data_IF_079609072660
#
_entry.id   IF_079609072660
#
_cell.length_a   1.000
_cell.length_b   1.000
_cell.length_c   1.000
_cell.angle_alpha   90.00
_cell.angle_beta   90.00
_cell.angle_gamma   90.00
#
_symmetry.space_group_name_H-M   'P 1'
#
loop_
_entity.id
_entity.type
_entity.pdbx_description
1 polymer ?
#
# COMPACT_ATOMS: atom_id res chain seq x y z
N UNK A 1 1.63 16.03 -5.70
CA UNK A 1 0.87 17.04 -6.23
C UNK A 1 0.44 17.64 -5.80
N UNK A 2 -0.46 18.80 -6.18
CA UNK A 2 -0.87 20.13 -5.22
C UNK A 2 -2.41 19.32 -5.06
N UNK A 3 -2.81 19.02 -5.66
CA UNK A 3 -4.27 18.21 -5.64
C UNK A 3 -4.18 17.16 -4.78
N UNK A 4 -3.59 16.75 -4.57
CA UNK A 4 -3.23 15.19 -3.82
C UNK A 4 -3.25 15.49 -2.10
N UNK A 5 -2.58 16.87 -1.86
CA UNK A 5 -2.34 17.82 -0.76
C UNK A 5 -3.55 18.41 -0.72
N UNK A 6 -4.00 18.95 -1.41
CA UNK A 6 -5.56 19.98 -1.25
C UNK A 6 -6.59 18.99 -0.69
N UNK A 7 -6.71 17.78 -1.12
CA UNK A 7 -7.35 16.66 -0.91
C UNK A 7 -7.41 15.48 -0.13
N UNK A 8 -5.93 15.73 0.38
CA UNK A 8 -5.31 15.10 1.54
C UNK A 8 -5.94 15.81 3.01
N UNK A 9 -6.06 17.40 2.87
CA UNK A 9 -5.99 18.13 3.56
C UNK A 9 -7.22 18.33 4.37
N UNK A 10 -8.72 18.40 3.19
CA UNK A 10 -9.83 18.61 2.74
C UNK A 10 -10.32 17.14 3.87
N UNK A 11 -9.81 15.94 3.53
CA UNK A 11 -10.37 14.65 4.00
C UNK A 11 -10.00 14.23 5.33
N UNK A 12 -8.52 14.92 5.31
CA UNK A 12 -8.15 15.09 6.96
C UNK A 12 -9.10 15.45 7.82
N UNK A 13 -9.42 17.26 7.34
CA UNK A 13 -10.66 17.73 8.10
C UNK A 13 -11.87 17.04 8.34
N UNK A 14 -12.70 17.07 7.26
CA UNK A 14 -13.65 16.14 7.11
C UNK A 14 -14.06 14.94 7.85
N UNK A 15 -12.96 13.92 7.67
CA UNK A 15 -13.39 12.99 8.10
C UNK A 15 -13.22 12.87 9.75
N UNK A 16 -12.61 13.72 10.33
CA UNK A 16 -12.64 13.81 11.91
C UNK A 16 -14.36 13.77 12.36
N UNK A 17 -15.14 14.69 10.92
CA UNK A 17 -16.66 14.87 11.47
C UNK A 17 -17.14 13.57 10.72
N UNK A 18 -16.88 12.92 10.43
CA UNK A 18 -17.79 11.77 9.67
C UNK A 18 -16.90 10.27 10.54
N UNK A 19 -16.46 10.51 11.60
CA UNK A 19 -16.35 8.80 12.40
C UNK A 19 -16.78 7.96 13.25
N UNK A 20 -18.07 8.65 12.70
CA UNK A 20 -19.48 7.76 13.16
C UNK A 20 -19.45 6.38 12.12
N UNK A 21 -19.67 5.19 13.12
CA UNK A 21 -19.34 3.93 12.70
C UNK A 21 -19.91 3.02 11.39
N UNK A 22 -20.59 4.34 10.33
CA UNK A 22 -21.73 3.74 9.38
C UNK A 22 -20.24 3.75 7.92
N UNK A 23 -19.51 4.69 8.07
CA UNK A 23 -18.27 5.41 6.81
C UNK A 23 -17.14 4.54 6.43
N UNK A 24 -16.98 3.16 7.37
CA UNK A 24 -15.55 2.19 7.29
C UNK A 24 -15.46 2.45 5.51
N UNK A 25 -16.27 1.63 5.11
CA UNK A 25 -16.14 1.46 3.93
C UNK A 25 -15.65 2.72 2.80
N UNK A 26 -16.35 3.74 3.17
CA UNK A 26 -16.09 5.15 2.43
C UNK A 26 -15.03 5.45 2.71
N UNK A 27 -14.68 5.52 3.91
CA UNK A 27 -13.37 6.03 4.21
C UNK A 27 -12.02 5.54 3.36
N UNK A 28 -11.97 4.01 3.21
CA UNK A 28 -11.34 3.32 2.99
C UNK A 28 -10.97 3.66 1.75
N UNK A 29 -12.61 3.55 1.08
CA UNK A 29 -12.31 4.19 -0.67
C UNK A 29 -11.79 5.31 -0.91
N UNK A 30 -12.09 6.47 0.07
CA UNK A 30 -11.54 7.49 -0.18
C UNK A 30 -9.89 8.24 -0.04
N UNK A 31 -9.47 7.28 1.19
CA UNK A 31 -7.69 7.08 0.85
C UNK A 31 -7.20 6.36 0.20
N UNK A 32 -7.82 5.56 -0.73
CA UNK A 32 -7.60 4.81 -2.16
C UNK A 32 -7.30 5.94 -3.27
N UNK A 33 -8.66 6.26 -3.24
CA UNK A 33 -8.32 7.39 -4.21
C UNK A 33 -7.62 8.81 -4.00
N UNK A 34 -7.79 9.06 -2.61
CA UNK A 34 -6.55 10.52 -2.46
C UNK A 34 -5.26 9.82 -2.66
N UNK A 35 -4.53 8.67 -2.48
CA UNK A 35 -3.20 7.94 -2.84
C UNK A 35 -3.46 8.24 -4.74
N UNK A 36 -4.50 7.61 -5.22
CA UNK A 36 -4.24 7.61 -6.48
C UNK A 36 -4.08 9.11 -7.17
N UNK A 37 -4.59 10.44 -6.43
CA UNK A 37 -4.65 11.58 -6.88
C UNK A 37 -2.59 11.68 -7.17
N UNK A 38 -1.66 11.20 -5.96
CA UNK A 38 -0.76 11.53 -6.04
C UNK A 38 -0.15 11.03 -7.17
N UNK A 39 -0.69 9.45 -7.63
CA UNK A 39 0.21 8.93 -8.36
C UNK A 39 -0.16 9.74 -9.89
N UNK A 40 -1.39 10.26 -10.21
CA UNK A 40 -1.60 11.04 -11.45
C UNK A 40 -1.31 11.98 -11.41
N UNK A 41 0.40 12.30 -12.47
CA UNK A 41 0.47 14.29 -12.39
C UNK A 41 -0.48 14.69 -13.55
N UNK A 42 -1.33 15.46 -12.49
CA UNK A 42 -2.62 16.17 -13.74
C UNK A 42 -1.67 17.54 -14.33
N UNK A 43 -0.66 17.83 -14.25
CA UNK A 43 0.22 18.31 -15.34
C UNK A 43 0.15 17.65 -16.78
N UNK A 44 0.07 16.29 -16.56
CA UNK A 44 -0.08 15.70 -18.42
C UNK A 44 -1.65 15.49 -18.70
N UNK A 45 -2.23 15.55 -18.17
CA UNK A 45 -3.61 15.99 -18.38
C UNK A 45 -4.25 17.24 -19.04
N UNK A 46 -3.85 18.04 -18.13
CA UNK A 46 -4.00 19.49 -19.10
C UNK A 46 -2.94 19.84 -20.23
N UNK A 47 -1.39 19.38 -19.93
CA UNK A 47 -0.33 19.66 -21.42
C UNK A 47 -1.35 18.96 -22.37
N UNK A 48 -1.98 17.53 -22.36
CA UNK A 48 -2.74 17.54 -23.48
C UNK A 48 -4.69 18.04 -24.18
N UNK A 49 -4.40 19.18 -23.37
CA UNK A 49 -5.75 19.70 -23.27
C UNK A 49 -5.71 21.17 -23.88
N UNK A 50 -5.08 21.28 -23.66
CA UNK A 50 -4.78 22.84 -24.32
C UNK A 50 -3.65 23.42 -25.55
N UNK A 51 -4.64 23.33 -26.70
CA UNK A 51 -4.54 23.42 -27.80
C UNK A 51 -3.39 24.59 -27.77
N UNK A 52 -2.33 24.78 -28.61
CA UNK A 52 -1.02 25.33 -29.05
C UNK A 52 -1.20 26.77 -28.81
N UNK A 53 -1.14 27.20 -27.47
CA UNK A 53 -1.00 28.59 -26.48
C UNK A 53 0.90 28.36 -26.98
N UNK A 54 1.21 29.02 -27.66
CA UNK A 54 2.76 28.80 -28.17
C UNK A 54 3.13 29.98 -27.39
N UNK A 55 3.46 30.28 -25.79
CA UNK A 55 3.46 30.64 -24.86
C UNK A 55 5.07 29.68 -24.39
N UNK A 56 5.94 29.09 -24.96
CA UNK A 56 6.80 28.47 -24.88
C UNK A 56 7.24 29.59 -23.42
N UNK A 57 7.25 29.36 -22.46
CA UNK A 57 8.14 29.72 -21.09
C UNK A 57 9.36 30.09 -21.10
N UNK A 58 10.33 30.44 -22.01
CA UNK A 58 11.91 30.35 -22.43
C UNK A 58 12.13 30.19 -20.82
N UNK A 59 12.60 29.32 -19.52
CA UNK A 59 13.06 29.62 -18.84
C UNK A 59 14.67 30.03 -18.95
N UNK A 60 14.83 31.22 -18.70
CA UNK A 60 16.14 32.04 -19.32
C UNK A 60 17.11 32.15 -18.13
N UNK A 61 18.01 32.57 -18.37
CA UNK A 61 18.68 32.95 -16.72
C UNK A 61 19.23 32.11 -15.68
N UNK A 62 19.30 32.43 -14.63
CA UNK A 62 19.58 31.49 -13.79
C UNK A 62 19.00 30.49 -13.22
N UNK A 63 17.37 30.58 -13.32
CA UNK A 63 16.45 30.07 -12.92
C UNK A 63 16.33 28.65 -13.74
N UNK A 64 17.29 28.59 -14.49
CA UNK A 64 16.67 27.14 -15.41
C UNK A 64 18.21 26.24 -14.46
N UNK A 65 19.28 26.88 -13.69
CA UNK A 65 20.15 25.98 -12.77
C UNK A 65 19.56 25.87 -11.64
N UNK A 66 18.61 26.79 -11.06
CA UNK A 66 18.27 26.38 -10.15
C UNK A 66 16.97 25.59 -10.17
N UNK A 67 16.52 25.23 -11.26
CA UNK A 67 15.36 23.89 -11.72
C UNK A 67 16.05 22.77 -12.20
N UNK A 68 17.42 22.83 -12.66
CA UNK A 68 18.06 21.93 -13.06
C UNK A 68 18.74 20.81 -11.50
N UNK A 69 19.44 22.09 -10.91
CA UNK A 69 19.54 21.65 -8.93
C UNK A 69 18.91 20.78 -8.67
N UNK A 70 17.51 21.38 -8.32
CA UNK A 70 16.29 20.56 -7.89
C UNK A 70 15.87 19.54 -8.22
N UNK A 71 15.86 19.64 -9.64
CA UNK A 71 15.93 18.27 -10.32
C UNK A 71 16.42 16.87 -9.94
N UNK A 72 18.32 17.45 -9.86
CA UNK A 72 19.01 16.59 -9.82
C UNK A 72 19.05 15.77 -8.26
N UNK A 73 18.84 17.10 -7.21
CA UNK A 73 18.19 16.59 -5.24
C UNK A 73 16.82 15.52 -5.45
N UNK A 74 16.04 15.71 -6.49
CA UNK A 74 14.54 14.96 -6.04
C UNK A 74 15.23 13.50 -6.72
N UNK A 75 15.95 13.14 -8.19
CA UNK A 75 16.30 12.42 -8.70
C UNK A 75 17.17 11.24 -7.55
N UNK A 76 18.49 11.78 -6.99
CA UNK A 76 19.01 11.54 -6.15
C UNK A 76 18.49 11.02 -5.30
N UNK A 77 17.54 11.96 -4.43
CA UNK A 77 16.28 11.39 -3.08
C UNK A 77 15.82 10.23 -3.41
N UNK A 78 14.91 10.47 -4.52
CA UNK A 78 13.97 9.14 -5.59
C UNK A 78 15.22 7.97 -5.50
N UNK A 79 16.08 7.96 -6.22
CA UNK A 79 16.75 6.72 -6.26
C UNK A 79 17.62 6.25 -4.69
N UNK A 80 17.74 7.12 -3.87
CA UNK A 80 18.27 6.53 -2.53
C UNK A 80 17.00 5.68 -1.77
N UNK A 81 15.61 6.52 -1.57
CA UNK A 81 14.72 5.44 -1.00
C UNK A 81 13.97 4.52 -1.69
N UNK A 82 14.11 4.35 -3.30
CA UNK A 82 14.04 3.23 -4.10
C UNK A 82 14.83 2.22 -3.23
N UNK A 83 15.89 2.35 -3.47
CA UNK A 83 17.30 1.45 -2.95
C UNK A 83 17.02 1.02 -1.43
N UNK A 84 16.48 1.62 -0.66
CA UNK A 84 16.33 1.36 0.72
C UNK A 84 15.15 0.26 0.51
N UNK A 85 14.18 0.86 0.11
CA UNK A 85 12.74 0.26 -0.22
C UNK A 85 12.97 -1.50 -1.00
N UNK A 86 13.88 -1.28 -2.00
CA UNK A 86 14.12 -2.58 -2.55
C UNK A 86 15.32 -3.91 -1.50
N UNK A 87 16.09 -2.65 -0.62
CA UNK A 87 16.80 -3.70 0.14
C UNK A 87 15.98 -4.34 1.55
N UNK A 88 15.06 -3.61 2.06
CA UNK A 88 14.29 -3.82 2.82
C UNK A 88 13.26 -5.29 2.20
N UNK A 89 12.52 -5.41 0.89
CA UNK A 89 11.65 -5.92 0.57
C UNK A 89 12.73 -7.57 0.23
N UNK A 90 13.98 -6.90 -0.53
CA UNK A 90 14.76 -8.50 -0.57
C UNK A 90 15.26 -9.25 0.84
N UNK A 91 15.50 -8.38 1.73
CA UNK A 91 15.70 -9.17 3.28
C UNK A 91 14.44 -9.87 3.85
N UNK A 92 13.25 -9.40 3.32
CA UNK A 92 11.88 -10.02 4.34
C UNK A 92 11.41 -11.13 2.72
N UNK A 93 11.69 -11.17 1.41
CA UNK A 93 11.80 -12.12 0.86
C UNK A 93 12.70 -13.21 1.03
N UNK A 94 14.05 -13.06 1.40
CA UNK A 94 14.79 -13.99 1.67
C UNK A 94 14.70 -14.62 3.30
N UNK A 95 13.88 -14.24 3.67
CA UNK A 95 13.40 -15.06 4.87
C UNK A 95 12.39 -15.83 4.61
N UNK A 96 11.05 -14.66 4.05
CA UNK A 96 10.07 -15.85 3.74
C UNK A 96 10.30 -17.01 2.70
N UNK A 97 11.36 -17.12 1.99
CA UNK A 97 11.94 -17.66 0.96
C UNK A 97 12.69 -18.85 1.85
N UNK A 98 13.13 -19.01 3.00
CA UNK A 98 13.63 -19.70 4.00
C UNK A 98 13.10 -20.44 5.11
N UNK A 99 11.24 -20.20 5.01
CA UNK A 99 10.52 -20.36 6.42
C UNK A 99 10.01 -21.92 5.63
N UNK A 100 9.57 -22.23 7.00
CA UNK A 100 9.09 -23.72 6.51
C UNK A 100 7.68 -24.19 6.55
N UNK A 101 7.07 -24.95 5.57
CA UNK A 101 5.80 -25.13 5.28
C UNK A 101 5.13 -25.36 6.58
N UNK A 102 3.75 -25.36 6.62
CA UNK A 102 2.58 -25.55 7.93
C UNK A 102 2.36 -27.23 7.73
N UNK A 103 2.30 -27.89 8.38
CA UNK A 103 1.62 -29.26 8.64
C UNK A 103 0.80 -29.46 7.10
N UNK A 104 0.08 -30.63 7.09
CA UNK A 104 -1.01 -30.73 5.65
C UNK A 104 -2.67 -30.40 6.15
N UNK A 105 -2.48 -30.52 7.52
CA UNK A 105 -4.07 -29.81 8.67
C UNK A 105 -4.37 -28.61 8.62
N UNK A 106 -3.24 -27.86 9.18
CA UNK A 106 -2.99 -26.27 9.08
C UNK A 106 -3.22 -25.93 7.18
N UNK A 107 -3.06 -26.37 6.21
CA UNK A 107 -2.66 -26.07 4.83
C UNK A 107 -4.23 -26.52 4.47
N UNK A 108 -4.61 -27.84 4.67
CA UNK A 108 -5.92 -27.80 4.72
C UNK A 108 -7.44 -26.91 5.23
N UNK A 109 -7.44 -26.34 6.40
CA UNK A 109 -8.02 -25.27 7.09
C UNK A 109 -7.99 -24.11 6.44
N UNK A 110 -6.48 -23.45 5.81
CA UNK A 110 -6.87 -21.96 5.11
C UNK A 110 -7.55 -22.58 3.57
N UNK A 111 -7.43 -23.73 3.05
CA UNK A 111 -7.56 -24.20 1.85
C UNK A 111 -9.62 -24.05 2.18
N UNK A 112 -9.67 -24.40 3.45
CA UNK A 112 -11.54 -24.85 3.32
C UNK A 112 -11.80 -23.38 3.38
N UNK A 113 -11.05 -22.28 4.84
CA UNK A 113 -11.57 -21.21 4.63
C UNK A 113 -11.67 -20.33 2.93
N UNK A 114 -10.62 -20.30 2.52
CA UNK A 114 -10.34 -19.71 1.37
C UNK A 114 -11.66 -19.85 0.15
N UNK A 115 -12.19 -21.16 0.38
CA UNK A 115 -13.10 -22.21 -0.80
C UNK A 115 -14.90 -21.41 -0.17
N UNK A 116 -14.72 -20.64 1.22
CA UNK A 116 -15.82 -20.46 1.78
C UNK A 116 -16.11 -18.46 2.00
N UNK A 117 -14.83 -18.03 1.53
CA UNK A 117 -14.81 -16.49 1.04
C UNK A 117 -14.41 -16.48 -0.66
N UNK A 118 -14.41 -17.36 -1.75
CA UNK A 118 -14.72 -17.11 -2.99
C UNK A 118 -13.73 -16.94 -3.26
N UNK A 119 -12.52 -16.94 -2.62
CA UNK A 119 -11.04 -16.81 -3.20
C UNK A 119 -10.54 -18.09 -3.61
N UNK A 120 -10.21 -18.32 -4.61
CA UNK A 120 -9.77 -19.39 -5.71
C UNK A 120 -8.01 -19.73 -6.11
N UNK A 121 -7.54 -18.51 -5.44
CA UNK A 121 -6.17 -18.78 -5.37
C UNK A 121 -5.71 -19.76 -4.46
N UNK A 122 -4.84 -20.58 -4.71
CA UNK A 122 -4.08 -21.15 -3.54
C UNK A 122 -3.05 -20.52 -2.80
N UNK A 123 -3.09 -20.82 -1.46
CA UNK A 123 -2.32 -20.01 -0.73
C UNK A 123 -2.10 -20.72 0.24
N UNK A 124 -0.74 -20.91 0.19
CA UNK A 124 0.48 -21.39 1.35
C UNK A 124 0.41 -20.93 2.54
N UNK A 125 0.68 -21.61 3.82
CA UNK A 125 0.90 -21.41 4.64
C UNK A 125 2.59 -21.46 5.50
N UNK A 126 3.07 -20.51 6.10
CA UNK A 126 4.07 -20.84 6.07
C UNK A 126 4.43 -20.24 7.54
N UNK A 127 5.64 -21.04 8.10
CA UNK A 127 6.38 -20.67 9.62
C UNK A 127 7.40 -19.68 9.21
N UNK A 128 7.50 -18.77 10.07
CA UNK A 128 8.80 -17.60 10.45
C UNK A 128 8.66 -17.96 11.53
N UNK A 129 9.55 -17.67 12.58
CA UNK A 129 9.52 -17.45 13.75
C UNK A 129 9.91 -15.80 13.91
N UNK A 130 10.73 -15.64 13.22
CA UNK A 130 10.59 -13.96 13.43
C UNK A 130 9.88 -13.20 12.57
N UNK A 131 8.76 -13.64 11.93
CA UNK A 131 7.73 -12.80 11.83
C UNK A 131 7.32 -11.98 13.06
N UNK A 132 6.91 -10.83 13.12
CA UNK A 132 6.52 -10.12 14.05
C UNK A 132 5.10 -10.24 14.66
N UNK A 133 4.11 -10.94 13.46
CA UNK A 133 2.91 -11.28 13.44
C UNK A 133 2.13 -12.13 12.62
N UNK A 134 1.16 -12.70 12.49
CA UNK A 134 0.38 -13.85 10.93
C UNK A 134 0.06 -12.04 10.35
N UNK A 135 0.45 -12.67 9.09
CA UNK A 135 0.65 -11.63 7.85
C UNK A 135 0.55 -12.41 6.60
N UNK A 136 -0.26 -11.46 5.18
CA UNK A 136 -0.08 -12.04 3.94
C UNK A 136 1.39 -11.42 3.46
N UNK A 137 1.72 -12.02 2.61
CA UNK A 137 2.75 -11.70 1.82
C UNK A 137 2.57 -12.17 0.26
N UNK A 138 3.04 -11.85 -0.81
CA UNK A 138 3.35 -12.09 -2.02
C UNK A 138 1.96 -11.64 -2.98
N UNK A 139 2.10 -10.93 -3.73
CA UNK A 139 0.65 -10.55 -4.57
C UNK A 139 0.33 -11.70 -5.82
N UNK A 140 1.53 -11.94 -6.36
CA UNK A 140 1.41 -13.46 -7.61
C UNK A 140 1.18 -14.47 -6.64
N UNK A 141 2.13 -14.88 -5.91
CA UNK A 141 1.69 -16.36 -5.37
C UNK A 141 1.61 -15.59 -3.56
N UNK A 142 0.50 -15.66 -3.27
CA UNK A 142 -0.04 -15.43 -2.22
C UNK A 142 0.28 -16.26 -0.68
N UNK A 143 1.03 -16.11 0.13
CA UNK A 143 1.36 -16.94 1.25
C UNK A 143 1.00 -16.12 2.90
N UNK A 144 0.73 -16.80 3.47
CA UNK A 144 0.20 -16.32 4.62
C UNK A 144 1.70 -16.66 5.61
N UNK A 145 1.67 -15.85 6.27
CA UNK A 145 3.07 -16.27 7.44
C UNK A 145 2.46 -15.99 8.86
N UNK A 146 2.96 -17.35 9.41
CA UNK A 146 2.83 -16.96 11.01
C UNK A 146 4.06 -17.22 11.72
N UNK A 147 4.15 -16.83 12.78
CA UNK A 147 5.60 -16.54 13.47
C UNK A 147 5.37 -17.83 14.53
N UNK A 148 4.35 -18.42 14.67
CA UNK A 148 4.05 -20.01 15.21
C UNK A 148 2.91 -20.52 15.25
N UNK A 149 2.55 -21.84 16.00
CA UNK A 149 1.23 -22.54 15.00
C UNK A 149 0.30 -21.68 17.11
N UNK A 150 -0.75 -21.75 16.08
CA UNK A 150 -1.59 -21.06 17.22
C UNK A 150 -2.55 -22.51 17.42
N UNK A 151 -3.67 -22.10 18.51
CA UNK A 151 -4.96 -23.15 18.53
C UNK A 151 -6.02 -22.79 17.33
N UNK A 152 -6.63 -24.16 16.84
CA UNK A 152 -7.70 -24.39 15.81
C UNK A 152 -8.31 -22.43 15.40
N UNK A 153 -8.89 -22.27 16.64
CA UNK A 153 -10.07 -21.35 16.67
C UNK A 153 -9.16 -20.17 16.48
N UNK A 154 -8.16 -19.66 17.10
CA UNK A 154 -7.25 -18.48 16.27
C UNK A 154 -6.99 -18.32 15.38
N UNK A 155 -6.62 -19.72 14.61
CA UNK A 155 -6.11 -20.19 13.17
C UNK A 155 -7.16 -19.44 12.23
N UNK A 156 -8.37 -19.71 12.68
CA UNK A 156 -9.69 -19.76 11.97
C UNK A 156 -9.94 -18.38 11.77
N UNK A 157 -9.90 -17.53 12.80
CA UNK A 157 -9.38 -15.72 13.21
C UNK A 157 -8.39 -15.09 12.28
N UNK A 158 -7.50 -15.61 12.26
CA UNK A 158 -6.29 -15.11 11.08
C UNK A 158 -6.57 -15.14 10.02
N UNK A 159 -6.69 -16.61 10.04
CA UNK A 159 -6.81 -17.32 7.97
C UNK A 159 -7.96 -16.28 7.52
N UNK A 160 -9.22 -16.19 7.95
CA UNK A 160 -10.40 -15.38 7.67
C UNK A 160 -9.89 -13.76 7.51
N UNK A 161 -8.66 -13.17 8.61
CA UNK A 161 -8.26 -11.99 8.44
C UNK A 161 -7.87 -11.71 7.27
N UNK A 162 -6.82 -12.54 7.23
CA UNK A 162 -5.52 -12.45 6.24
C UNK A 162 -6.49 -12.78 4.78
N UNK A 163 -6.98 -13.66 4.75
CA UNK A 163 -7.93 -14.06 3.44
C UNK A 163 -8.87 -12.90 3.10
N UNK A 164 -9.41 -11.83 3.66
CA UNK A 164 -10.17 -10.81 3.69
C UNK A 164 -9.32 -9.47 2.90
N UNK A 165 -7.71 -9.58 3.54
CA UNK A 165 -6.73 -8.37 2.86
C UNK A 165 -6.56 -8.64 1.61
N UNK A 166 -6.12 -9.88 1.12
CA UNK A 166 -6.17 -10.62 -0.32
C UNK A 166 -7.25 -10.22 -0.84
N UNK A 167 -8.66 -10.67 -1.02
CA UNK A 167 -9.48 -10.27 -1.25
C UNK A 167 -9.98 -8.64 -1.83
N UNK A 168 -9.07 -8.07 -1.11
CA UNK A 168 -9.43 -6.52 -0.95
C UNK A 168 -7.93 -5.82 -1.51
N UNK A 169 -7.33 -6.87 -2.20
CA UNK A 169 -6.26 -6.20 -3.01
C UNK A 169 -5.30 -5.21 -2.25
N UNK A 170 -5.24 -5.75 -0.66
CA UNK A 170 -4.62 -4.37 0.12
C UNK A 170 -3.20 -4.57 0.02
N UNK A 171 -3.06 -5.36 -0.07
CA UNK A 171 -1.06 -5.64 -0.35
C UNK A 171 -0.64 -5.00 -2.01
N UNK A 172 -1.46 -4.53 -2.70
CA UNK A 172 -1.19 -3.99 -3.77
C UNK A 172 -1.21 -2.44 -3.40
N UNK A 173 -2.37 -2.20 -2.96
CA UNK A 173 -2.36 -0.93 -1.97
C UNK A 173 -1.04 -0.44 -1.65
N UNK A 174 -0.43 -1.54 -0.58
CA UNK A 174 0.71 -0.97 0.30
C UNK A 174 1.75 -1.03 -0.90
N UNK A 175 1.70 -1.87 -1.58
CA UNK A 175 2.88 -1.02 -2.49
C UNK A 175 2.66 -0.61 -3.54
N UNK A 176 1.79 0.42 -4.30
CA UNK A 176 1.67 1.25 -4.71
C UNK A 176 2.05 2.62 -3.87
N UNK A 177 1.12 2.39 -2.78
CA UNK A 177 1.81 3.55 -1.98
C UNK A 177 3.09 3.53 -1.44
N UNK A 178 3.75 2.58 -1.61
CA UNK A 178 5.51 2.63 -1.21
C UNK A 178 6.11 2.97 -1.95
N UNK A 179 5.49 2.91 -3.60
CA UNK A 179 6.78 3.10 -5.36
C UNK A 179 6.04 4.62 -4.96
N UNK A 180 4.77 5.47 -4.75
CA UNK A 180 4.69 7.05 -4.48
C UNK A 180 5.27 7.10 -3.36
N UNK A 181 5.63 7.02 -2.27
CA UNK A 181 6.37 7.52 -1.27
C UNK A 181 7.84 7.47 -1.68
N UNK A 182 8.63 6.63 -2.52
CA UNK A 182 9.93 6.49 -2.95
C UNK A 182 9.79 8.23 -4.03
N UNK A 183 8.81 7.69 -4.81
CA UNK A 183 8.98 9.15 -5.56
C UNK A 183 8.83 10.74 -5.19
N UNK A 184 7.57 10.76 -4.17
CA UNK A 184 7.42 11.76 -3.42
C UNK A 184 8.10 11.93 -1.65
N UNK A 185 9.52 11.49 -1.95
CA UNK A 185 10.14 10.93 -0.70
C UNK A 185 10.05 12.19 0.26
N UNK A 186 10.15 13.71 -0.63
CA UNK A 186 9.97 15.10 0.34
C UNK A 186 8.41 15.39 1.03
N UNK A 187 7.55 14.38 0.85
CA UNK A 187 6.17 15.22 0.81
C UNK A 187 5.42 14.26 2.21
N UNK A 188 5.61 14.92 3.45
CA UNK A 188 4.79 14.37 4.72
C UNK A 188 3.93 13.93 4.59
N UNK A 189 2.78 14.43 3.95
CA UNK A 189 1.59 14.11 3.32
C UNK A 189 1.25 13.09 3.01
N UNK A 190 2.16 12.17 2.40
CA UNK A 190 2.15 10.76 1.71
C UNK A 190 2.34 9.82 2.73
N UNK A 191 2.99 9.76 4.03
CA UNK A 191 3.68 8.92 5.25
C UNK A 191 2.05 8.74 5.77
N UNK A 192 1.23 9.96 6.56
CA UNK A 192 -0.08 9.97 6.95
C UNK A 192 -0.95 9.18 5.58
N UNK A 193 -1.23 9.43 4.35
CA UNK A 193 -2.20 9.28 3.62
C UNK A 193 -1.86 7.39 3.86
N UNK A 194 -0.07 6.97 3.51
CA UNK A 194 -0.42 5.88 4.00
C UNK A 194 -0.53 4.94 5.14
N UNK A 195 -0.40 5.67 6.50
CA UNK A 195 -0.98 5.12 8.03
C UNK A 195 -2.47 5.28 7.66
N UNK A 196 -2.67 6.25 7.11
CA UNK A 196 -4.73 6.09 7.26
C UNK A 196 -5.09 4.96 6.48
N UNK A 197 -4.37 4.69 5.39
CA UNK A 197 -4.82 3.66 4.36
C UNK A 197 -4.53 2.56 5.14
N UNK A 198 -3.77 1.94 5.69
CA UNK A 198 -3.39 0.88 6.51
C UNK A 198 -4.78 0.68 7.77
N UNK A 199 -4.62 1.99 8.60
CA UNK A 199 -5.75 1.59 9.66
C UNK A 199 -7.00 1.76 9.28
N UNK A 200 -7.45 1.98 8.13
CA UNK A 200 -8.73 1.79 7.62
C UNK A 200 -8.96 0.46 7.15
N UNK A 201 -7.50 -0.16 6.42
CA UNK A 201 -7.54 -1.62 5.96
C UNK A 201 -7.75 -2.22 7.11
N UNK A 202 -6.98 -2.37 7.86
CA UNK A 202 -7.57 -3.18 9.32
C UNK A 202 -8.98 -3.05 10.10
N UNK A 203 -9.23 -2.26 10.22
CA UNK A 203 -10.58 -1.65 10.65
C UNK A 203 -11.97 -2.50 9.59
N UNK A 204 -11.29 -2.27 8.56
CA UNK A 204 -12.23 -3.13 7.82
C UNK A 204 -12.33 -4.41 7.54
N UNK A 205 -10.79 -5.45 8.17
CA UNK A 205 -10.70 -6.70 8.14
C UNK A 205 -11.39 -6.91 9.48
N UNK A 206 -11.12 -6.45 10.43
CA UNK A 206 -11.77 -6.60 12.13
C UNK A 206 -13.27 -6.36 12.24
N UNK A 207 -14.15 -6.12 11.17
CA UNK A 207 -15.13 -5.64 11.27
C UNK A 207 -16.20 -6.98 10.65
N UNK A 208 -14.77 -7.48 9.77
CA UNK A 208 -15.48 -8.69 8.84
C UNK A 208 -15.51 -10.04 9.18
N UNK A 209 -14.70 -10.38 10.44
CA UNK A 209 -14.21 -11.55 10.87
C UNK A 209 -15.34 -11.71 12.05
#
# INVERSE_FOLDING_TARGET
TLLGTILYLFWKAAGRLIEHKGYIDINYLIWKMVLLMFAIPITLIYANGFEKSTYVFEVTGPIKWVIGILMIIWLVGTIIFTIRFLKKYRAIRKDILNADPCGDEIQSMVKSISKKLGVHKEIQVMILEKAGGPMLYGVLKPRIILPRIYEPQQLNMIFTHELIHYKHHDLIWKHLANIICCIYWFQPALKDVFYQLDQWGETYCDRTV
#
